data_IF_544154586504
#
_entry.id   IF_544154586504
#
_cell.length_a   1.000
_cell.length_b   1.000
_cell.length_c   1.000
_cell.angle_alpha   90.00
_cell.angle_beta   90.00
_cell.angle_gamma   90.00
#
_symmetry.space_group_name_H-M   'P 1'
#
loop_
_entity.id
_entity.type
_entity.pdbx_description
1 polymer ?
#
# COMPACT_ATOMS: atom_id res chain seq x y z
N UNK A 1 -26.03 -13.66 -0.61
CA UNK A 1 -24.41 -13.97 -0.33
C UNK A 1 -23.84 -13.14 0.32
N UNK A 2 -23.14 -13.68 1.46
CA UNK A 2 -21.89 -12.85 1.88
C UNK A 2 -21.00 -12.48 1.13
N UNK A 3 -20.56 -10.97 0.23
CA UNK A 3 -19.51 -11.01 -0.73
C UNK A 3 -18.02 -11.43 0.15
N UNK A 4 -17.77 -11.05 1.36
CA UNK A 4 -16.69 -11.66 1.98
C UNK A 4 -16.26 -13.13 2.23
N UNK A 5 -17.48 -13.83 2.52
CA UNK A 5 -17.45 -15.33 2.85
C UNK A 5 -16.04 -16.51 1.67
N UNK A 6 -16.13 -15.91 0.47
CA UNK A 6 -15.44 -16.76 -0.46
C UNK A 6 -13.48 -16.37 0.26
N UNK A 7 -13.52 -15.29 0.80
CA UNK A 7 -12.04 -14.67 0.46
C UNK A 7 -11.39 -15.57 2.28
N UNK A 8 -12.78 -14.76 3.22
CA UNK A 8 -11.78 -15.60 4.23
C UNK A 8 -11.46 -16.92 4.46
N UNK A 9 -11.96 -17.71 3.61
CA UNK A 9 -11.55 -19.15 3.25
C UNK A 9 -10.70 -19.32 2.66
N UNK A 10 -9.63 -18.31 2.29
CA UNK A 10 -8.40 -18.53 1.42
C UNK A 10 -7.09 -18.74 2.44
N UNK A 11 -6.35 -19.93 2.16
CA UNK A 11 -5.47 -19.98 3.06
C UNK A 11 -4.67 -19.39 3.62
N UNK A 12 -4.44 -17.95 2.62
CA UNK A 12 -3.58 -17.03 3.52
C UNK A 12 -4.10 -16.13 4.34
N UNK A 13 -5.86 -16.40 4.58
CA UNK A 13 -6.25 -15.37 5.39
C UNK A 13 -6.12 -15.69 6.82
N UNK A 14 -5.90 -14.61 8.05
CA UNK A 14 -6.12 -14.55 8.96
C UNK A 14 -5.11 -15.58 9.80
N UNK A 15 -5.99 -16.28 10.61
CA UNK A 15 -4.76 -17.51 10.90
C UNK A 15 -3.54 -18.25 10.49
N UNK A 16 -4.32 -18.22 8.99
CA UNK A 16 -3.86 -19.33 8.07
C UNK A 16 -3.89 -20.96 8.59
N UNK A 17 -5.17 -20.96 8.95
CA UNK A 17 -4.98 -22.59 9.53
C UNK A 17 -6.79 -23.17 8.56
N UNK A 18 -7.49 -22.59 8.13
CA UNK A 18 -8.23 -22.63 7.45
C UNK A 18 -9.95 -22.66 7.77
N UNK A 19 -9.88 -21.97 9.49
CA UNK A 19 -10.80 -21.52 10.01
C UNK A 19 -11.86 -20.40 9.51
N UNK A 20 -11.10 -19.54 8.55
CA UNK A 20 -11.88 -17.89 8.54
C UNK A 20 -11.99 -17.82 9.44
N UNK A 21 -11.05 -17.49 10.67
CA UNK A 21 -11.05 -16.45 11.58
C UNK A 21 -9.58 -15.36 11.36
N UNK A 22 -9.61 -14.22 11.48
CA UNK A 22 -8.58 -13.17 11.54
C UNK A 22 -7.86 -13.69 12.80
N UNK A 23 -6.66 -13.63 12.35
CA UNK A 23 -5.66 -13.04 13.58
C UNK A 23 -5.23 -12.19 13.99
N UNK A 24 -5.95 -11.67 15.25
CA UNK A 24 -5.72 -10.43 15.76
C UNK A 24 -4.55 -10.31 16.84
N UNK A 25 -3.96 -10.84 17.12
CA UNK A 25 -2.38 -11.03 17.88
C UNK A 25 -1.39 -10.69 16.65
N UNK A 26 -1.62 -10.87 15.32
CA UNK A 26 -0.51 -10.24 14.50
C UNK A 26 -1.03 -9.38 13.57
N UNK A 27 -0.32 -7.82 13.55
CA UNK A 27 -0.26 -6.84 12.53
C UNK A 27 0.01 -7.64 10.91
N UNK A 28 0.88 -8.26 10.71
CA UNK A 28 1.36 -9.35 9.47
C UNK A 28 0.28 -10.22 9.03
N UNK A 29 -0.62 -10.47 9.62
CA UNK A 29 -1.45 -11.51 9.10
C UNK A 29 -2.77 -10.67 8.30
N UNK A 30 -3.00 -11.51 7.24
CA UNK A 30 -3.75 -11.22 6.47
C UNK A 30 -5.58 -10.82 6.82
N UNK A 31 -5.92 -9.73 7.44
CA UNK A 31 -7.32 -9.59 7.86
C UNK A 31 -8.43 -9.07 7.71
N UNK A 32 -8.26 -8.04 6.64
CA UNK A 32 -8.58 -7.25 6.30
C UNK A 32 -9.03 -7.42 4.68
N UNK A 33 -10.29 -7.51 4.54
CA UNK A 33 -10.78 -7.77 3.22
C UNK A 33 -11.42 -6.33 2.79
N UNK A 34 -11.21 -6.20 1.63
CA UNK A 34 -11.78 -5.00 0.72
C UNK A 34 -12.18 -5.00 -0.32
N UNK A 35 -13.56 -4.39 -0.45
CA UNK A 35 -14.45 -4.78 -1.45
C UNK A 35 -14.44 -3.36 -2.59
N UNK A 36 -14.28 -3.62 -3.57
CA UNK A 36 -14.51 -2.69 -4.92
C UNK A 36 -15.80 -2.15 -5.27
N UNK A 37 -15.93 -1.64 -6.26
CA UNK A 37 -17.35 -1.44 -6.48
C UNK A 37 -17.78 -2.70 -7.07
N UNK A 38 -18.93 -2.71 -7.57
CA UNK A 38 -19.98 -3.87 -7.99
C UNK A 38 -19.37 -3.90 -9.47
N UNK A 39 -19.16 -2.83 -9.67
CA UNK A 39 -18.55 -2.54 -11.57
C UNK A 39 -17.47 -3.38 -11.72
N UNK A 40 -16.62 -3.12 -10.87
CA UNK A 40 -14.81 -3.57 -10.85
C UNK A 40 -14.91 -4.73 -10.20
N UNK A 41 -15.77 -5.71 -9.64
CA UNK A 41 -15.95 -6.93 -9.18
C UNK A 41 -14.05 -7.41 -8.72
N UNK A 42 -14.13 -6.57 -7.82
CA UNK A 42 -12.56 -6.90 -7.47
C UNK A 42 -12.44 -7.03 -5.97
N UNK A 43 -11.76 -7.80 -5.36
CA UNK A 43 -11.12 -7.74 -3.65
C UNK A 43 -9.68 -7.64 -3.49
N UNK A 44 -9.55 -6.81 -2.90
CA UNK A 44 -8.49 -7.01 -1.95
C UNK A 44 -8.07 -7.37 -0.43
N UNK A 45 -7.22 -8.85 0.02
CA UNK A 45 -7.22 -9.11 1.03
C UNK A 45 -5.70 -8.13 1.70
N UNK A 46 -5.61 -7.90 2.74
CA UNK A 46 -4.17 -7.07 3.09
C UNK A 46 -4.19 -6.81 4.54
N UNK A 47 -3.16 -7.26 5.04
CA UNK A 47 -2.11 -6.78 6.69
C UNK A 47 -2.48 -5.70 7.34
N UNK A 48 -2.89 -5.54 8.45
CA UNK A 48 -2.89 -4.45 8.97
C UNK A 48 -1.54 -3.26 8.52
N UNK A 49 -0.36 -3.53 8.78
CA UNK A 49 0.66 -3.13 8.62
C UNK A 49 1.02 -2.90 7.34
N UNK A 50 0.74 -3.49 6.21
CA UNK A 50 0.37 -3.40 5.02
C UNK A 50 -0.40 -2.29 4.61
N UNK A 51 -1.77 -2.40 4.89
CA UNK A 51 -2.58 -1.19 5.31
C UNK A 51 -2.70 0.10 5.78
N UNK A 52 -1.94 0.13 6.71
CA UNK A 52 -1.43 1.76 7.35
C UNK A 52 -0.44 2.09 6.36
N UNK A 53 0.42 1.08 5.65
CA UNK A 53 1.59 2.20 5.05
C UNK A 53 0.71 2.20 4.08
N UNK A 54 0.32 1.66 2.92
CA UNK A 54 -0.88 2.42 1.77
C UNK A 54 -1.56 3.19 2.40
N UNK A 55 -2.01 3.94 3.20
CA UNK A 55 -2.73 4.47 3.80
C UNK A 55 -2.03 5.99 4.11
N UNK A 56 -0.41 5.95 4.24
CA UNK A 56 0.54 6.73 5.08
C UNK A 56 1.66 6.49 4.77
N UNK A 57 2.19 6.36 2.94
CA UNK A 57 3.47 5.89 2.40
C UNK A 57 4.95 6.55 3.19
N UNK A 58 6.25 5.79 3.13
CA UNK A 58 7.41 6.37 3.07
C UNK A 58 7.86 6.00 1.82
N UNK A 59 9.22 6.56 1.95
CA UNK A 59 10.15 5.94 0.49
C UNK A 59 10.44 4.24 0.42
N UNK A 60 10.28 3.41 1.23
CA UNK A 60 10.22 1.74 1.07
C UNK A 60 9.05 1.51 1.05
N UNK A 61 7.55 1.70 1.00
CA UNK A 61 6.45 1.28 1.10
C UNK A 61 6.42 0.49 -0.75
N UNK A 62 5.77 -0.75 0.17
CA UNK A 62 5.60 -1.66 -1.20
C UNK A 62 4.05 -1.72 -1.49
N UNK A 63 3.75 -1.11 -2.35
CA UNK A 63 2.91 -1.37 -2.87
C UNK A 63 1.81 -2.41 -3.64
N UNK A 64 2.27 -3.68 -3.16
CA UNK A 64 2.22 -4.88 -3.71
C UNK A 64 1.96 -6.06 -2.26
N UNK A 65 1.55 -4.90 -1.60
CA UNK A 65 1.84 -6.39 -0.46
C UNK A 65 0.14 -6.90 -0.25
N UNK A 66 -0.40 -6.69 -0.87
CA UNK A 66 -1.61 -7.79 -0.75
C UNK A 66 -2.28 -9.00 -1.42
N UNK A 67 -3.21 -9.57 -1.50
CA UNK A 67 -3.42 -10.21 -2.66
C UNK A 67 -4.79 -9.52 -3.59
N UNK A 68 -4.92 -9.80 -4.70
CA UNK A 68 -5.90 -9.09 -5.36
C UNK A 68 -6.74 -10.44 -5.67
N UNK A 69 -8.27 -10.23 -5.83
CA UNK A 69 -9.12 -11.41 -6.66
C UNK A 69 -10.15 -10.41 -7.53
N UNK A 70 -9.72 -10.71 -9.00
CA UNK A 70 -11.11 -10.59 -9.72
C UNK A 70 -12.07 -11.37 -9.98
N UNK A 71 -13.53 -11.49 -10.21
CA UNK A 71 -14.11 -12.40 -10.56
C UNK A 71 -14.02 -13.44 -9.53
N UNK A 72 -13.53 -13.69 -8.07
CA UNK A 72 -13.15 -14.36 -7.55
C UNK A 72 -11.62 -15.14 -7.38
N UNK A 73 -11.33 -15.03 -9.04
CA UNK A 73 -9.85 -15.21 -9.33
C UNK A 73 -8.73 -14.62 -8.33
N UNK A 74 -7.58 -15.08 -7.81
CA UNK A 74 -5.94 -14.55 -7.26
C UNK A 74 -5.79 -14.33 -8.94
N UNK A 75 -5.30 -12.75 -8.27
CA UNK A 75 -4.47 -11.87 -9.55
C UNK A 75 -3.04 -11.90 -8.91
N UNK A 76 -2.09 -12.42 -10.24
CA UNK A 76 -0.64 -12.34 -10.39
C UNK A 76 -0.35 -10.73 -10.28
N UNK A 77 0.50 -10.54 -9.77
CA UNK A 77 1.05 -9.16 -9.98
C UNK A 77 1.84 -8.68 -10.60
N UNK A 78 2.05 -9.50 -11.79
CA UNK A 78 2.09 -9.02 -13.58
C UNK A 78 1.10 -8.29 -13.92
N UNK A 79 -0.57 -9.33 -13.86
CA UNK A 79 -1.24 -8.74 -14.02
C UNK A 79 -2.34 -7.90 -13.97
N UNK A 80 -2.08 -6.69 -13.51
CA UNK A 80 -2.65 -5.34 -13.16
C UNK A 80 -1.85 -4.13 -13.15
N UNK A 81 -2.05 -2.87 -12.98
CA UNK A 81 -1.30 -1.69 -13.34
C UNK A 81 -1.73 -1.21 -11.61
N UNK A 82 -0.89 -0.43 -11.12
CA UNK A 82 -1.42 0.27 -9.45
C UNK A 82 -1.85 1.47 -9.66
N UNK A 83 -1.67 2.21 -10.89
CA UNK A 83 -2.77 2.99 -11.20
C UNK A 83 -3.80 3.52 -11.55
N UNK A 84 -4.14 2.37 -12.31
CA UNK A 84 -6.08 2.11 -12.52
C UNK A 84 -5.96 1.38 -11.16
N UNK A 85 -5.41 0.16 -10.44
CA UNK A 85 -6.23 0.07 -9.42
C UNK A 85 -6.54 1.04 -8.47
N UNK A 86 -5.40 1.59 -8.14
CA UNK A 86 -6.32 2.47 -7.42
C UNK A 86 -6.89 3.59 -7.13
N UNK A 87 -6.85 4.30 -8.50
CA UNK A 87 -7.66 5.17 -9.26
C UNK A 87 -9.10 4.89 -9.46
N UNK A 88 -9.02 3.65 -9.90
CA UNK A 88 -10.27 3.14 -10.37
C UNK A 88 -11.23 2.53 -9.35
N UNK A 89 -10.45 1.41 -9.02
CA UNK A 89 -10.99 0.30 -8.65
C UNK A 89 -10.88 0.43 -6.90
N UNK A 90 -9.61 0.87 -6.29
CA UNK A 90 -9.70 1.11 -4.63
C UNK A 90 -9.26 2.51 -4.37
N UNK A 91 -10.15 3.01 -4.95
CA UNK A 91 -9.78 5.01 -4.54
C UNK A 91 -9.21 5.32 -3.50
N UNK A 92 -9.54 4.53 -2.47
CA UNK A 92 -8.96 5.35 -0.74
C UNK A 92 -7.68 5.06 -1.18
N UNK A 93 -6.66 4.45 -2.08
CA UNK A 93 -5.21 4.32 -1.71
C UNK A 93 -5.00 5.56 -2.74
N UNK A 94 -5.41 6.34 -3.67
CA UNK A 94 -5.07 7.06 -5.09
C UNK A 94 -4.49 8.16 -4.22
N UNK A 95 -4.86 9.15 -3.85
CA UNK A 95 -4.23 10.28 -3.19
C UNK A 95 -2.84 9.82 -2.47
N UNK A 96 -2.58 9.10 -1.70
CA UNK A 96 -1.18 8.32 -0.92
C UNK A 96 -0.79 7.93 -1.98
N UNK A 97 -1.19 6.75 -3.05
CA UNK A 97 0.19 6.39 -4.18
C UNK A 97 0.15 7.16 -5.15
N UNK A 98 -0.46 8.49 -5.41
CA UNK A 98 -0.13 9.73 -6.21
C UNK A 98 1.47 10.59 -5.68
N UNK A 99 0.88 10.33 -4.76
CA UNK A 99 1.95 11.65 -3.73
C UNK A 99 3.17 11.18 -3.60
N UNK A 100 3.18 9.24 -2.95
CA UNK A 100 4.64 8.53 -3.10
C UNK A 100 5.22 8.41 -4.74
N UNK A 101 4.41 8.44 -5.59
CA UNK A 101 4.83 8.09 -6.86
C UNK A 101 5.74 9.66 -7.50
N UNK A 102 5.01 10.64 -6.77
CA UNK A 102 5.94 12.00 -7.37
C UNK A 102 6.74 12.39 -5.99
N UNK A 103 6.82 12.00 -4.92
CA UNK A 103 8.03 12.20 -3.92
C UNK A 103 8.99 10.68 -4.54
N UNK A 104 8.78 9.92 -5.09
CA UNK A 104 9.83 9.03 -5.49
C UNK A 104 10.80 9.75 -6.74
N UNK A 105 9.82 10.06 -8.16
CA UNK A 105 10.47 10.88 -9.18
C UNK A 105 11.53 12.04 -8.42
N UNK A 106 10.68 12.70 -7.52
CA UNK A 106 11.81 13.90 -6.94
C UNK A 106 12.90 12.94 -6.44
N UNK A 107 12.99 12.13 -5.76
CA UNK A 107 13.89 11.19 -5.26
C UNK A 107 14.89 10.83 -6.14
N UNK A 108 14.49 10.51 -7.13
CA UNK A 108 15.39 10.26 -8.54
C UNK A 108 16.72 11.14 -8.55
N UNK A 109 15.78 12.55 -8.72
CA UNK A 109 16.72 13.90 -8.74
C UNK A 109 17.66 14.23 -7.61
N UNK A 110 17.13 13.90 -6.48
CA UNK A 110 18.23 14.04 -5.04
C UNK A 110 19.25 12.87 -5.35
N UNK A 111 18.96 11.54 -5.74
CA UNK A 111 19.68 11.04 -6.11
C UNK A 111 20.76 11.47 -7.22
N UNK A 112 20.80 12.17 -8.38
CA UNK A 112 21.85 12.59 -8.96
C UNK A 112 22.43 13.95 -8.47
N UNK A 113 21.81 14.55 -7.39
CA UNK A 113 22.53 15.99 -7.00
C UNK A 113 23.15 15.92 -5.42
N UNK A 114 22.92 15.03 -4.72
CA UNK A 114 22.93 14.49 -3.31
C UNK A 114 24.18 13.18 -3.13
N UNK A 115 25.27 13.20 -2.88
CA UNK A 115 25.54 11.95 -2.25
C UNK A 115 24.56 11.23 -0.66
N UNK A 116 24.68 9.89 -0.54
CA UNK A 116 24.28 9.07 0.47
C UNK A 116 24.57 10.25 1.56
N UNK A 117 23.87 10.07 2.42
CA UNK A 117 24.11 11.04 3.61
C UNK A 117 22.70 11.53 4.58
N UNK A 118 22.83 12.64 6.00
CA UNK A 118 21.88 12.84 6.31
C UNK A 118 20.85 13.78 5.59
N UNK A 119 21.77 14.68 4.83
CA UNK A 119 20.87 16.02 3.79
C UNK A 119 20.37 15.60 3.17
N UNK A 120 20.45 14.10 1.94
CA UNK A 120 19.86 13.27 1.29
C UNK A 120 18.46 12.79 1.67
N UNK A 121 18.34 12.39 3.12
CA UNK A 121 17.35 11.98 3.83
C UNK A 121 16.24 12.99 4.79
N UNK A 122 16.61 13.89 4.98
CA UNK A 122 16.01 15.05 5.60
C UNK A 122 15.50 15.95 4.22
N UNK A 123 16.18 16.05 2.70
CA UNK A 123 15.22 15.96 1.66
C UNK A 123 13.83 15.11 1.28
N UNK A 124 14.52 13.83 1.28
CA UNK A 124 13.16 13.06 1.04
C UNK A 124 12.30 12.79 2.35
N UNK A 125 12.64 12.89 3.18
CA UNK A 125 11.82 12.77 4.42
C UNK A 125 10.81 14.36 4.19
N UNK A 126 11.60 15.34 4.05
CA UNK A 126 10.90 16.94 4.04
C UNK A 126 9.54 16.82 2.95
N UNK A 127 9.58 15.58 1.56
CA UNK A 127 9.06 16.05 0.40
C UNK A 127 7.87 15.28 0.71
N UNK A 128 7.49 14.36 1.51
CA UNK A 128 6.36 13.54 2.01
C UNK A 128 5.45 14.15 2.99
N UNK A 129 5.76 15.67 2.97
CA UNK A 129 4.77 16.41 4.25
C UNK A 129 4.81 18.03 3.27
N UNK A 130 3.87 18.16 3.58
CA UNK A 130 3.49 19.65 3.47
C UNK A 130 4.32 20.54 4.70
N UNK A 131 5.04 20.02 5.27
CA UNK A 131 6.04 21.35 6.50
C UNK A 131 7.05 19.88 7.07
N UNK A 132 8.36 21.20 7.12
CA UNK A 132 9.28 20.39 8.10
C UNK A 132 9.66 20.81 9.01
N UNK A 133 9.92 20.30 10.55
CA UNK A 133 10.63 21.30 11.45
C UNK A 133 12.14 21.63 11.39
N UNK A 134 13.06 20.51 10.33
CA UNK A 134 14.14 20.57 10.12
C UNK A 134 14.95 22.02 9.18
N UNK A 135 15.44 22.85 9.93
CA UNK A 135 15.73 24.12 8.48
C UNK A 135 17.53 23.48 8.47
N UNK A 136 18.23 23.83 7.65
CA UNK A 136 19.09 24.02 7.27
C UNK A 136 20.06 25.50 7.04
N UNK A 137 20.24 26.55 7.90
CA UNK A 137 20.07 27.51 8.26
C UNK A 137 21.60 28.17 8.92
N UNK A 138 22.59 26.83 9.44
CA UNK A 138 23.30 27.01 10.01
C UNK A 138 24.95 27.06 9.19
N UNK A 139 25.94 27.72 9.48
CA UNK A 139 27.13 28.49 9.03
C UNK A 139 27.66 26.93 8.51
#
# INVERSE_FOLDING_TARGET
>A
TDAVALYTRQDDFGKMDGSGEPDWESKDAFNWVLLSSPEENSVMMVSDNSLSKMLEPDFYTHWRSFFLYRDGELQEASGYQLDHLFNDVFPVFSKAYQSFCSAHEFGRILDILLPEGEVKEQFRTAALSGASDVKMVDD
#
